data_IF_604240330124
#
_entry.id   IF_604240330124
#
_cell.length_a   1.000
_cell.length_b   1.000
_cell.length_c   1.000
_cell.angle_alpha   90.00
_cell.angle_beta   90.00
_cell.angle_gamma   90.00
#
_symmetry.space_group_name_H-M   'P 1'
#
loop_
_entity.id
_entity.type
_entity.pdbx_description
1 polymer ?
#
# COMPACT_ATOMS: atom_id res chain seq x y z
N UNK A 1 47.78 -68.84 -41.47
CA UNK A 1 47.05 -68.29 -41.84
C UNK A 1 45.92 -67.57 -40.62
N UNK A 2 45.50 -66.28 -40.97
CA UNK A 2 44.74 -65.33 -40.09
C UNK A 2 43.72 -65.97 -39.70
N UNK A 3 42.98 -65.85 -38.50
CA UNK A 3 41.85 -65.84 -38.19
C UNK A 3 41.38 -64.22 -37.61
N UNK A 4 40.01 -63.57 -37.93
CA UNK A 4 39.77 -62.35 -37.35
C UNK A 4 38.77 -62.53 -36.83
N UNK A 5 39.05 -62.00 -35.83
CA UNK A 5 37.96 -62.32 -34.37
C UNK A 5 37.00 -60.64 -34.71
N UNK A 6 35.78 -60.81 -35.08
CA UNK A 6 34.75 -59.31 -34.74
C UNK A 6 34.67 -59.36 -33.16
N UNK A 7 34.97 -58.10 -33.16
CA UNK A 7 34.03 -57.46 -31.81
C UNK A 7 33.18 -56.59 -32.23
N UNK A 8 31.98 -57.31 -31.52
CA UNK A 8 30.37 -56.36 -31.85
C UNK A 8 30.55 -55.37 -30.02
N UNK A 9 30.54 -54.40 -30.16
CA UNK A 9 30.44 -52.90 -29.16
C UNK A 9 28.63 -53.10 -28.80
N UNK A 10 28.48 -53.28 -28.17
CA UNK A 10 27.06 -53.06 -28.17
C UNK A 10 27.07 -51.37 -27.00
N UNK A 11 26.44 -50.55 -28.21
CA UNK A 11 26.04 -49.05 -27.17
C UNK A 11 24.81 -49.42 -27.11
N UNK A 12 24.61 -49.04 -25.01
CA UNK A 12 23.83 -48.80 -24.64
C UNK A 12 23.26 -47.62 -24.33
N UNK A 13 22.58 -47.20 -25.00
CA UNK A 13 20.97 -45.74 -25.59
C UNK A 13 20.83 -45.30 -24.29
N UNK A 14 21.34 -44.85 -23.19
CA UNK A 14 20.29 -43.87 -22.25
C UNK A 14 19.46 -42.82 -22.88
N UNK A 15 18.49 -43.13 -22.82
CA UNK A 15 17.32 -42.48 -23.28
C UNK A 15 16.73 -41.41 -21.72
N UNK A 16 17.74 -40.08 -21.78
CA UNK A 16 16.83 -38.79 -20.55
C UNK A 16 15.38 -38.83 -21.70
N UNK A 17 14.44 -39.47 -20.38
CA UNK A 17 13.08 -38.81 -20.65
C UNK A 17 13.23 -37.49 -19.71
N UNK A 18 13.45 -36.21 -20.74
CA UNK A 18 13.18 -35.08 -20.14
C UNK A 18 11.87 -34.75 -19.80
N UNK A 19 11.59 -34.30 -18.76
CA UNK A 19 10.54 -34.11 -18.10
C UNK A 19 10.53 -32.58 -18.62
N UNK A 20 9.66 -31.95 -19.38
CA UNK A 20 9.07 -31.00 -19.85
C UNK A 20 8.61 -30.37 -18.77
N UNK A 21 8.77 -29.92 -17.54
CA UNK A 21 7.78 -28.62 -17.13
C UNK A 21 7.11 -27.87 -18.06
N UNK A 22 6.07 -28.38 -18.17
CA UNK A 22 5.02 -27.24 -18.85
C UNK A 22 5.26 -26.15 -18.41
N UNK A 23 4.75 -24.81 -19.20
CA UNK A 23 4.33 -23.92 -18.14
C UNK A 23 3.87 -23.79 -17.00
N UNK A 24 4.45 -23.34 -15.98
CA UNK A 24 3.08 -23.48 -14.63
C UNK A 24 2.43 -22.00 -15.38
N UNK A 25 1.16 -22.42 -15.31
CA UNK A 25 0.45 -21.24 -15.55
C UNK A 25 0.36 -20.14 -14.47
N UNK A 26 1.04 -18.93 -14.98
CA UNK A 26 1.01 -17.83 -14.38
C UNK A 26 -0.69 -17.97 -13.86
N UNK A 27 -0.92 -17.25 -12.08
CA UNK A 27 -2.18 -16.97 -12.10
C UNK A 27 -2.90 -15.93 -12.76
N UNK A 28 -3.54 -15.81 -13.11
CA UNK A 28 -4.03 -14.42 -13.78
C UNK A 28 -4.64 -13.85 -12.86
N UNK A 29 -3.79 -12.55 -12.65
CA UNK A 29 -4.29 -11.27 -11.82
C UNK A 29 -5.99 -11.18 -11.71
N UNK A 30 -6.68 -11.26 -10.96
CA UNK A 30 -8.54 -11.12 -11.28
C UNK A 30 -8.71 -9.53 -12.02
N UNK A 31 -10.17 -9.22 -12.75
CA UNK A 31 -9.86 -8.66 -12.94
C UNK A 31 -11.26 -7.64 -12.70
N UNK A 32 -12.29 -8.57 -11.64
CA UNK A 32 -12.80 -8.04 -10.88
C UNK A 32 -13.65 -8.48 -9.42
N UNK A 33 -13.59 -7.59 -8.88
CA UNK A 33 -13.33 -7.59 -7.76
C UNK A 33 -14.96 -7.46 -6.83
N UNK A 34 -15.23 -8.63 -5.60
CA UNK A 34 -16.47 -7.78 -4.54
C UNK A 34 -15.63 -8.28 -2.95
N UNK A 35 -16.53 -7.21 -2.26
CA UNK A 35 -16.24 -7.00 -0.48
C UNK A 35 -17.41 -6.92 0.05
N UNK A 36 -16.66 -7.52 1.34
CA UNK A 36 -17.66 -7.15 2.90
C UNK A 36 -16.70 -6.27 3.53
N UNK A 37 -17.34 -5.08 4.15
CA UNK A 37 -16.66 -4.25 5.19
C UNK A 37 -17.61 -4.33 6.59
N UNK A 38 -17.22 -3.93 7.23
CA UNK A 38 -17.02 -4.09 8.97
C UNK A 38 -17.72 -2.48 8.44
N UNK A 39 -18.87 -2.20 10.34
CA UNK A 39 -18.48 -0.59 10.47
C UNK A 39 -17.28 -0.08 10.73
N UNK A 40 -17.03 1.00 11.48
CA UNK A 40 -15.97 1.56 11.91
C UNK A 40 -15.28 1.33 12.58
N UNK A 41 -14.02 0.96 12.11
CA UNK A 41 -13.24 -0.32 13.79
C UNK A 41 -12.18 0.83 14.53
N UNK A 42 -11.74 1.93 13.95
CA UNK A 42 -11.27 2.72 14.63
C UNK A 42 -11.31 4.16 14.18
N UNK A 43 -11.89 4.84 14.96
CA UNK A 43 -12.64 5.84 15.52
C UNK A 43 -11.28 7.01 16.15
N UNK A 44 -11.54 8.33 15.76
CA UNK A 44 -10.80 8.92 16.03
C UNK A 44 -11.09 9.34 18.12
N UNK A 45 -9.71 9.29 18.40
CA UNK A 45 -9.21 9.40 19.63
C UNK A 45 -9.05 10.89 20.24
N UNK A 46 -9.25 11.22 21.54
CA UNK A 46 -8.29 12.36 22.40
C UNK A 46 -7.91 12.10 23.62
N UNK A 47 -6.83 12.74 23.31
CA UNK A 47 -6.18 12.90 24.93
C UNK A 47 -6.80 14.07 25.70
N UNK A 48 -5.58 14.41 26.81
CA UNK A 48 -5.49 15.47 27.50
C UNK A 48 -5.24 16.86 26.73
N UNK A 49 -4.40 16.90 25.65
CA UNK A 49 -3.28 17.50 24.67
C UNK A 49 -3.75 17.55 23.32
N UNK A 50 -4.32 16.23 22.89
CA UNK A 50 -4.89 16.25 21.66
C UNK A 50 -6.22 16.02 21.07
N UNK A 51 -6.96 17.03 20.33
CA UNK A 51 -8.06 17.01 19.80
C UNK A 51 -8.72 16.45 18.67
N UNK A 52 -8.42 15.53 18.24
CA UNK A 52 -8.49 14.59 17.23
C UNK A 52 -10.16 14.28 17.03
N UNK A 53 -10.21 15.08 15.41
CA UNK A 53 -11.62 14.69 14.85
C UNK A 53 -10.95 13.58 13.45
N UNK A 54 -10.44 13.07 12.97
CA UNK A 54 -10.25 12.28 12.14
C UNK A 54 -9.00 11.39 11.83
N UNK A 55 -8.80 10.10 11.56
CA UNK A 55 -8.16 9.18 11.69
C UNK A 55 -8.24 8.91 9.70
N UNK A 56 -6.98 8.40 9.38
CA UNK A 56 -6.52 8.61 7.87
C UNK A 56 -5.39 7.85 7.47
N UNK A 57 -5.33 7.93 6.15
CA UNK A 57 -3.87 7.21 5.35
C UNK A 57 -3.44 6.13 6.21
N UNK A 58 -4.12 4.75 6.39
CA UNK A 58 -3.06 4.03 7.57
C UNK A 58 -2.01 3.23 6.23
N UNK A 59 -1.32 2.62 7.26
CA UNK A 59 -0.27 1.91 6.89
C UNK A 59 0.14 0.75 8.02
N UNK A 60 -0.02 -0.56 7.71
CA UNK A 60 0.04 -1.36 8.63
C UNK A 60 0.90 -2.76 8.66
N UNK A 61 1.77 -3.37 9.73
CA UNK A 61 2.04 -4.28 9.18
C UNK A 61 1.94 -5.10 10.12
N UNK A 62 1.66 -6.89 10.22
CA UNK A 62 1.67 -8.01 11.31
C UNK A 62 3.26 -7.92 11.49
N UNK A 63 2.78 -7.65 13.10
CA UNK A 63 4.05 -8.06 13.93
C UNK A 63 4.10 -8.28 15.11
N UNK A 64 4.77 -9.67 15.43
CA UNK A 64 4.19 -10.17 17.03
C UNK A 64 3.06 -10.64 17.16
N UNK A 65 2.64 -11.15 16.49
CA UNK A 65 0.99 -11.48 16.52
C UNK A 65 0.22 -10.57 16.67
N UNK A 66 0.37 -9.40 16.37
CA UNK A 66 -0.82 -8.03 16.27
C UNK A 66 -0.53 -7.28 15.01
N UNK A 67 -1.18 -6.66 14.93
CA UNK A 67 -1.23 -5.35 13.66
C UNK A 67 -0.46 -3.83 13.96
N UNK A 68 0.72 -3.64 14.00
CA UNK A 68 1.21 -2.37 14.01
C UNK A 68 0.31 -1.38 12.83
N UNK A 69 0.04 -0.69 13.42
CA UNK A 69 -0.30 0.52 12.49
C UNK A 69 -0.32 1.64 12.80
N UNK A 70 0.50 2.35 11.98
CA UNK A 70 0.86 4.31 11.29
C UNK A 70 -0.39 5.20 10.56
N UNK A 71 -1.05 5.79 11.27
CA UNK A 71 -1.99 6.32 10.19
C UNK A 71 -1.78 7.92 10.36
N UNK A 72 -2.51 8.65 9.62
CA UNK A 72 -2.61 10.01 9.78
C UNK A 72 -3.71 10.34 11.06
N UNK A 73 -3.27 11.38 11.64
CA UNK A 73 -4.65 12.31 12.56
C UNK A 73 -4.80 13.56 12.28
N UNK A 74 -6.28 14.11 12.69
CA UNK A 74 -6.16 15.50 12.19
C UNK A 74 -6.81 15.87 13.30
N UNK A 75 -6.56 17.25 13.87
CA UNK A 75 -7.16 17.88 15.09
C UNK A 75 -8.29 18.96 14.58
N UNK A 76 -8.94 19.43 15.82
CA UNK A 76 -10.02 19.99 15.81
C UNK A 76 -9.44 21.35 15.19
N UNK A 77 -8.47 21.71 14.62
CA UNK A 77 -7.81 23.03 14.24
C UNK A 77 -7.71 22.65 12.76
N UNK A 78 -7.64 21.62 12.26
CA UNK A 78 -7.51 21.18 10.62
C UNK A 78 -6.11 20.53 10.49
N UNK A 79 -5.20 20.82 11.26
CA UNK A 79 -3.93 20.26 11.29
C UNK A 79 -3.59 19.00 11.52
N UNK A 80 -2.53 18.48 10.63
CA UNK A 80 -2.02 16.92 10.33
C UNK A 80 -0.95 16.19 10.77
N UNK A 81 -1.35 15.26 11.41
CA UNK A 81 -0.12 14.44 12.08
C UNK A 81 -0.20 13.20 12.35
N UNK A 82 0.40 12.26 12.97
CA UNK A 82 0.49 10.72 12.90
C UNK A 82 0.17 10.08 13.85
N UNK A 83 -0.73 9.07 13.96
CA UNK A 83 -0.80 8.17 15.02
C UNK A 83 -0.30 6.65 14.92
N UNK A 84 0.02 6.32 15.76
CA UNK A 84 0.19 4.94 16.11
C UNK A 84 -0.62 4.04 16.91
N UNK A 85 -0.78 2.97 16.20
CA UNK A 85 -1.80 1.87 17.27
C UNK A 85 -1.44 0.69 16.74
N UNK A 86 -1.87 -0.11 18.26
CA UNK A 86 -1.36 -1.56 18.10
C UNK A 86 -2.09 -2.85 18.48
N UNK A 87 -3.11 -3.48 17.12
CA UNK A 87 -4.25 -4.02 17.27
C UNK A 87 -4.53 -5.60 17.55
N UNK A 88 -5.35 -6.49 17.91
CA UNK A 88 -5.29 -7.66 18.23
C UNK A 88 -5.16 -7.74 16.67
N UNK A 89 -4.82 -9.72 15.93
CA UNK A 89 -4.84 -10.10 15.05
C UNK A 89 -6.21 -10.14 14.35
N UNK A 90 -6.73 -10.07 14.84
CA UNK A 90 -8.22 -10.36 14.30
C UNK A 90 -9.01 -8.80 14.77
N UNK A 91 -8.61 -7.68 15.13
CA UNK A 91 -9.31 -6.50 15.40
C UNK A 91 -10.28 -6.09 16.33
N UNK A 92 -10.17 -7.05 17.07
CA UNK A 92 -11.00 -7.77 18.41
C UNK A 92 -11.01 -6.30 19.38
N UNK A 93 -9.66 -5.96 19.51
CA UNK A 93 -9.98 -4.45 20.24
C UNK A 93 -9.22 -3.21 19.75
N UNK A 94 -9.61 -3.09 18.09
CA UNK A 94 -9.48 -2.02 17.47
C UNK A 94 -10.18 -0.76 17.76
N UNK A 95 -11.24 -1.00 18.06
CA UNK A 95 -12.32 -0.04 19.02
C UNK A 95 -11.74 1.05 20.07
N UNK A 96 -11.12 0.52 20.90
CA UNK A 96 -10.72 0.37 22.13
C UNK A 96 -8.78 0.76 22.12
N UNK A 97 -8.39 0.25 21.22
CA UNK A 97 -6.80 0.71 20.98
C UNK A 97 -7.25 2.24 21.37
N UNK A 98 -5.27 2.34 22.24
CA UNK A 98 -4.99 3.88 22.69
C UNK A 98 -4.57 3.99 21.20
N UNK A 99 -4.30 5.15 20.91
CA UNK A 99 -3.71 6.04 19.99
C UNK A 99 -2.18 6.19 20.54
N UNK A 100 -0.78 6.09 19.97
CA UNK A 100 0.67 7.28 20.55
C UNK A 100 0.49 7.99 19.34
N UNK A 101 0.16 9.36 19.72
CA UNK A 101 0.77 10.44 19.44
C UNK A 101 1.97 11.14 18.57
N UNK A 102 2.25 10.95 17.36
CA UNK A 102 3.62 11.08 17.22
C UNK A 102 4.77 11.81 17.35
N UNK A 103 3.56 13.78 17.46
CA UNK A 103 4.17 14.76 17.64
C UNK A 103 5.08 14.60 18.99
N UNK A 104 4.63 13.27 20.06
CA UNK A 104 5.51 13.13 21.42
C UNK A 104 6.17 12.80 21.03
N UNK A 105 6.82 11.87 19.66
CA UNK A 105 8.30 11.51 19.49
C UNK A 105 9.28 12.83 19.14
N UNK A 106 10.56 12.86 19.18
CA UNK A 106 11.44 13.98 18.79
C UNK A 106 11.71 13.93 17.22
N UNK A 107 10.92 15.30 16.60
CA UNK A 107 11.24 15.75 15.24
C UNK A 107 10.20 15.13 14.76
N UNK A 108 9.01 14.72 14.95
CA UNK A 108 7.49 14.16 14.28
C UNK A 108 6.62 15.60 14.88
N UNK A 109 7.10 16.95 15.17
CA UNK A 109 6.03 18.10 15.43
C UNK A 109 5.88 18.69 14.25
N UNK A 110 4.67 19.29 14.29
CA UNK A 110 4.44 19.74 12.83
C UNK A 110 3.65 18.75 11.69
N UNK A 111 3.19 19.04 10.57
CA UNK A 111 2.88 18.28 9.42
C UNK A 111 3.30 17.43 9.23
N UNK A 112 3.11 16.02 9.05
CA UNK A 112 3.55 14.75 8.90
C UNK A 112 2.46 13.66 9.04
N UNK A 113 2.07 13.26 7.47
CA UNK A 113 0.73 12.41 7.29
C UNK A 113 1.55 11.02 6.23
N UNK A 114 0.03 10.50 5.93
CA UNK A 114 0.59 9.50 5.09
C UNK A 114 1.39 8.66 5.27
N UNK A 115 1.39 7.60 5.99
CA UNK A 115 2.84 7.07 6.42
C UNK A 115 2.63 5.56 5.90
N UNK A 116 3.93 4.95 5.30
CA UNK A 116 3.92 3.45 5.53
C UNK A 116 4.79 3.33 5.91
N UNK A 117 4.91 1.92 6.92
CA UNK A 117 5.73 0.65 8.08
C UNK A 117 5.82 -0.03 6.70
N UNK A 118 7.22 -0.36 7.07
CA UNK A 118 7.46 -1.79 6.60
C UNK A 118 9.22 -2.12 6.92
N UNK A 119 9.48 -3.63 7.30
CA UNK A 119 11.07 -3.82 7.64
C UNK A 119 11.71 -3.70 6.29
N UNK A 120 12.83 -3.50 6.34
CA UNK A 120 14.03 -3.33 5.13
C UNK A 120 14.79 -4.66 5.59
N UNK A 121 14.49 -5.41 5.01
CA UNK A 121 15.33 -6.55 5.23
C UNK A 121 17.06 -6.56 5.27
N UNK A 122 17.15 -5.77 3.94
CA UNK A 122 19.09 -5.85 3.82
C UNK A 122 19.72 -4.95 5.14
N UNK A 123 18.98 -4.20 5.38
CA UNK A 123 19.70 -3.48 6.86
C UNK A 123 19.16 -3.49 8.39
N UNK A 124 18.12 -5.33 8.16
CA UNK A 124 17.36 -5.39 9.64
C UNK A 124 16.93 -4.24 10.42
N UNK A 125 16.04 -3.00 9.62
CA UNK A 125 15.22 -1.97 10.26
C UNK A 125 14.39 -1.97 9.89
N UNK A 126 13.23 -1.25 10.41
CA UNK A 126 12.06 -1.00 9.97
C UNK A 126 12.38 0.95 9.52
N UNK A 127 11.65 0.82 8.63
CA UNK A 127 11.43 2.20 8.15
C UNK A 127 9.46 2.37 8.00
N UNK A 128 9.60 3.88 8.49
CA UNK A 128 8.09 4.86 8.50
C UNK A 128 8.33 5.89 7.35
N UNK A 129 7.95 5.82 6.16
CA UNK A 129 8.32 6.65 5.50
C UNK A 129 7.02 7.42 5.56
N UNK A 130 6.91 9.17 5.13
CA UNK A 130 5.58 9.80 5.17
C UNK A 130 6.25 10.89 4.76
N UNK A 131 4.73 11.80 4.52
CA UNK A 131 4.84 13.19 3.66
C UNK A 131 5.19 14.65 4.74
N UNK A 132 6.34 15.49 4.78
CA UNK A 132 6.49 16.22 5.10
C UNK A 132 6.89 17.56 4.36
N UNK A 133 6.02 17.64 3.31
CA UNK A 133 6.17 18.58 2.58
C UNK A 133 6.99 18.40 1.57
N UNK A 134 7.82 17.13 1.61
CA UNK A 134 8.51 16.20 0.49
C UNK A 134 8.47 14.77 1.60
N UNK A 135 8.88 13.55 0.39
CA UNK A 135 8.87 12.35 1.03
C UNK A 135 10.19 12.56 2.08
N UNK A 136 9.52 12.03 3.39
CA UNK A 136 11.03 11.78 4.65
C UNK A 136 10.58 10.02 5.05
N UNK A 137 11.58 9.73 5.52
CA UNK A 137 11.93 8.37 6.45
C UNK A 137 12.37 8.68 7.65
N UNK A 138 11.98 7.59 8.71
CA UNK A 138 12.62 7.63 9.66
C UNK A 138 13.08 6.12 10.32
N UNK A 139 13.71 5.50 10.59
CA UNK A 139 14.12 4.37 11.14
C UNK A 139 14.01 3.43 12.53
N UNK A 140 13.59 2.58 13.16
CA UNK A 140 13.40 1.76 14.17
C UNK A 140 14.03 0.50 14.20
N UNK A 141 14.34 0.22 15.40
CA UNK A 141 14.94 -1.23 15.45
C UNK A 141 13.63 -2.15 16.08
N UNK A 142 12.20 -1.65 16.36
CA UNK A 142 11.33 -1.86 16.80
C UNK A 142 10.01 -1.37 16.76
N UNK A 143 9.11 -1.82 15.74
CA UNK A 143 8.03 -0.62 15.05
C UNK A 143 6.86 -0.52 16.28
N UNK A 144 7.22 -1.05 17.07
CA UNK A 144 6.35 -0.63 18.48
C UNK A 144 6.70 -0.07 19.30
N UNK A 145 7.59 0.70 19.52
CA UNK A 145 7.74 1.72 20.01
C UNK A 145 7.88 2.40 19.27
N UNK A 146 6.83 3.56 19.20
CA UNK A 146 6.94 4.57 18.27
C UNK A 146 8.00 5.71 18.61
N UNK A 147 7.89 5.95 19.99
CA UNK A 147 9.15 7.02 20.93
C UNK A 147 10.46 6.52 20.70
N UNK A 148 10.55 5.73 19.72
CA UNK A 148 12.19 5.46 18.94
C UNK A 148 12.79 5.57 17.99
N UNK A 149 11.29 6.16 17.34
CA UNK A 149 11.90 6.79 15.57
C UNK A 149 13.04 7.54 15.46
N UNK A 150 14.30 7.39 14.65
CA UNK A 150 14.87 8.34 14.56
C UNK A 150 14.50 9.72 14.57
N UNK A 151 14.76 11.09 14.31
CA UNK A 151 14.91 12.01 13.42
C UNK A 151 14.54 11.70 11.80
N UNK A 152 13.35 12.36 11.38
CA UNK A 152 12.96 12.57 10.13
C UNK A 152 14.24 12.58 9.07
N UNK A 153 14.70 12.18 7.94
CA UNK A 153 15.62 12.71 7.09
C UNK A 153 14.75 12.76 5.73
N UNK A 154 15.23 13.38 4.84
CA UNK A 154 14.57 13.72 3.60
C UNK A 154 15.58 12.65 2.26
N UNK A 155 14.74 12.17 1.08
CA UNK A 155 14.67 11.33 0.33
C UNK A 155 15.70 12.32 -0.71
N UNK A 156 15.37 13.73 -0.93
CA UNK A 156 15.81 14.23 -1.87
C UNK A 156 16.11 15.71 -0.88
N UNK A 157 17.43 15.94 -1.49
CA UNK A 157 17.81 17.64 -0.88
C UNK A 157 16.51 18.65 -1.29
N UNK A 158 16.27 18.77 -2.37
CA UNK A 158 14.65 19.20 -2.87
C UNK A 158 13.56 18.92 -3.39
N UNK A 159 12.39 19.19 -4.09
CA UNK A 159 11.84 18.71 -4.84
C UNK A 159 12.35 19.16 -6.15
N UNK A 160 12.58 17.38 -7.18
CA UNK A 160 12.96 17.96 -8.67
C UNK A 160 12.09 18.28 -9.59
N UNK A 161 12.49 19.55 -10.17
CA UNK A 161 11.96 20.44 -11.37
C UNK A 161 10.90 19.90 -11.98
N UNK A 162 11.01 18.61 -12.65
CA UNK A 162 9.92 17.63 -12.97
C UNK A 162 8.61 17.07 -12.35
N UNK A 163 8.54 17.33 -11.31
CA UNK A 163 7.73 17.19 -10.20
C UNK A 163 6.70 17.80 -9.77
N UNK A 164 5.85 18.82 -10.13
CA UNK A 164 4.83 20.03 -9.85
C UNK A 164 4.92 19.93 -8.78
N UNK A 165 3.95 18.84 -8.23
CA UNK A 165 3.44 18.34 -6.49
C UNK A 165 3.34 16.96 -6.33
N UNK A 166 3.71 16.45 -5.35
CA UNK A 166 4.25 14.95 -4.87
C UNK A 166 3.38 15.10 -3.14
N UNK A 167 2.64 13.72 -3.26
CA UNK A 167 1.61 13.55 -2.02
C UNK A 167 2.27 11.84 -2.35
N UNK A 168 1.21 11.37 -0.97
CA UNK A 168 1.20 9.95 -0.84
C UNK A 168 3.13 8.42 -1.32
N UNK A 169 3.54 8.98 -0.51
CA UNK A 169 4.38 8.48 -0.89
C UNK A 169 4.66 6.94 -0.77
N UNK A 170 4.64 6.04 -1.51
CA UNK A 170 5.42 4.26 -1.33
C UNK A 170 6.76 3.71 -1.50
N UNK A 171 7.56 3.07 -0.77
CA UNK A 171 8.20 2.57 -1.39
C UNK A 171 8.25 0.87 -1.65
N UNK A 172 8.51 0.27 -2.42
CA UNK A 172 8.62 -0.94 -2.77
C UNK A 172 9.95 -1.78 -3.33
N UNK A 173 10.41 -2.79 -3.23
CA UNK A 173 11.63 -3.23 -3.24
C UNK A 173 11.84 -4.44 -4.04
N UNK A 174 12.11 -4.87 -5.01
CA UNK A 174 12.65 -5.85 -5.81
C UNK A 174 13.99 -6.52 -5.67
N UNK A 175 14.43 -7.66 -5.30
CA UNK A 175 16.07 -7.66 -5.65
C UNK A 175 16.95 -6.94 -5.80
N UNK A 176 17.15 -6.22 -6.56
CA UNK A 176 17.56 -5.33 -7.23
C UNK A 176 17.96 -3.95 -6.86
N UNK A 177 16.50 -3.08 -6.67
CA UNK A 177 15.92 -1.78 -6.40
C UNK A 177 15.35 -1.69 -5.24
N UNK A 178 15.00 -0.69 -5.22
CA UNK A 178 13.99 0.22 -4.28
C UNK A 178 13.34 1.30 -5.24
N UNK A 179 11.85 1.26 -5.69
CA UNK A 179 11.10 2.27 -6.01
C UNK A 179 10.33 3.01 -4.83
N UNK A 180 10.34 4.25 -4.92
CA UNK A 180 9.78 5.58 -4.36
C UNK A 180 8.23 5.95 -5.62
N UNK A 181 7.18 5.46 -5.56
CA UNK A 181 6.32 5.67 -6.10
C UNK A 181 5.37 6.90 -5.34
N UNK A 182 4.67 7.93 -6.08
CA UNK A 182 3.96 8.40 -5.82
C UNK A 182 2.82 9.79 -6.98
N UNK A 183 1.37 10.13 -6.37
CA UNK A 183 1.13 11.18 -7.27
C UNK A 183 1.21 12.44 -6.99
N UNK A 184 0.69 13.39 -7.85
CA UNK A 184 0.79 14.78 -8.00
C UNK A 184 -0.52 15.64 -7.73
N UNK A 185 -1.55 15.17 -7.38
CA UNK A 185 -3.06 15.40 -7.97
C UNK A 185 -3.37 16.11 -9.24
N UNK A 186 -2.68 15.32 -9.96
CA UNK A 186 -2.49 15.95 -11.59
C UNK A 186 -2.65 15.10 -12.19
N UNK A 187 -3.19 14.20 -12.34
CA UNK A 187 -3.21 12.84 -13.36
C UNK A 187 -2.09 12.16 -13.25
N UNK A 188 -1.37 12.62 -12.54
CA UNK A 188 0.20 11.51 -13.10
C UNK A 188 0.48 10.38 -11.96
N UNK A 189 0.99 9.35 -12.08
CA UNK A 189 1.52 8.19 -11.21
C UNK A 189 3.11 8.12 -11.34
N UNK A 190 3.99 9.14 -10.71
CA UNK A 190 5.48 8.83 -10.65
C UNK A 190 5.95 7.73 -9.75
N UNK A 191 7.27 7.53 -10.60
CA UNK A 191 8.00 6.47 -9.78
C UNK A 191 9.57 7.01 -9.76
N UNK A 192 10.27 7.16 -8.59
CA UNK A 192 11.77 7.19 -8.92
C UNK A 192 12.69 5.69 -8.40
N UNK A 193 13.71 5.90 -8.96
CA UNK A 193 14.41 4.60 -8.31
C UNK A 193 15.52 4.45 -7.34
N UNK A 194 16.43 3.54 -7.02
CA UNK A 194 17.96 3.59 -6.81
C UNK A 194 18.35 2.25 -6.43
N UNK A 195 19.33 1.86 -6.30
CA UNK A 195 19.63 0.28 -6.30
C UNK A 195 19.44 -0.09 -4.69
N UNK A 196 18.96 -1.36 -4.55
CA UNK A 196 18.52 -1.37 -3.25
C UNK A 196 19.69 -1.60 -2.12
N UNK A 197 20.76 -1.59 -2.37
CA UNK A 197 22.28 -1.10 -1.30
C UNK A 197 22.34 -0.17 -1.08
N UNK A 198 21.61 0.65 -1.82
CA UNK A 198 22.08 2.46 -1.28
C UNK A 198 20.75 2.86 -0.81
N UNK A 199 19.63 2.21 -0.89
CA UNK A 199 18.33 2.48 -0.15
C UNK A 199 18.60 2.99 1.47
N UNK A 200 18.31 4.16 1.84
CA UNK A 200 16.93 5.51 1.26
C UNK A 200 17.86 6.26 0.62
N UNK A 201 18.84 6.35 0.24
CA UNK A 201 19.47 7.44 -0.76
C UNK A 201 19.27 7.08 -2.23
N UNK A 202 20.02 8.49 -3.18
CA UNK A 202 20.11 8.08 -4.66
C UNK A 202 19.57 7.63 -5.54
N UNK A 203 18.16 8.25 -5.20
CA UNK A 203 16.93 7.98 -5.90
C UNK A 203 17.25 9.05 -6.93
N UNK A 204 16.76 8.35 -8.07
CA UNK A 204 16.97 9.29 -9.44
C UNK A 204 15.87 10.03 -9.76
N UNK A 205 16.00 11.08 -10.71
CA UNK A 205 14.75 11.74 -11.28
C UNK A 205 13.81 11.05 -11.48
N UNK A 206 12.67 11.69 -10.43
CA UNK A 206 11.20 11.01 -10.96
C UNK A 206 10.57 10.92 -12.43
N UNK A 207 10.37 9.68 -13.48
CA UNK A 207 9.60 9.82 -14.50
C UNK A 207 8.05 9.60 -13.66
N UNK A 208 7.11 10.08 -15.11
CA UNK A 208 5.62 9.27 -15.36
C UNK A 208 5.42 7.99 -15.66
N UNK A 209 5.34 7.07 -14.98
CA UNK A 209 4.63 5.67 -15.51
C UNK A 209 3.16 5.60 -16.14
N UNK A 210 2.18 6.66 -15.33
CA UNK A 210 1.36 6.33 -15.64
C UNK A 210 0.64 7.71 -15.64
N UNK A 211 -0.84 7.87 -16.85
CA UNK A 211 -1.21 9.21 -16.67
C UNK A 211 -2.49 9.17 -16.91
N UNK A 212 -3.71 10.21 -16.53
CA UNK A 212 -5.27 9.88 -16.56
C UNK A 212 -5.75 11.14 -16.25
N UNK A 213 -7.35 11.55 -16.57
CA UNK A 213 -7.77 12.39 -15.57
C UNK A 213 -7.09 12.66 -14.36
N UNK A 214 -7.27 13.88 -13.63
CA UNK A 214 -7.22 14.18 -12.03
C UNK A 214 -7.89 13.66 -11.58
N UNK A 215 -9.08 13.27 -12.22
CA UNK A 215 -10.44 12.40 -11.14
C UNK A 215 -9.97 10.80 -10.79
N UNK A 216 -9.11 10.50 -12.46
CA UNK A 216 -9.35 8.65 -12.55
C UNK A 216 -7.35 8.46 -11.81
N UNK A 217 -6.46 9.47 -11.89
CA UNK A 217 -5.18 9.17 -11.17
C UNK A 217 -4.92 10.45 -9.75
N UNK A 218 -5.51 9.90 -9.14
CA UNK A 218 -6.22 11.40 -8.19
C UNK A 218 -4.95 11.06 -6.69
N UNK A 219 -4.88 10.56 -5.87
CA UNK A 219 -4.28 10.27 -5.08
C UNK A 219 -3.93 8.48 -4.37
N UNK A 220 -2.53 8.26 -3.58
CA UNK A 220 -3.11 7.24 -2.25
C UNK A 220 -2.87 6.24 -3.55
N UNK A 221 -1.56 5.97 -3.51
CA UNK A 221 -1.06 4.65 -4.86
C UNK A 221 0.03 4.25 -3.65
N UNK A 222 -0.18 3.13 -3.80
CA UNK A 222 0.09 1.90 -2.63
C UNK A 222 0.15 0.57 -4.00
N UNK A 223 1.48 0.28 -3.89
CA UNK A 223 2.08 -0.82 -4.92
C UNK A 223 2.66 -2.04 -4.05
N UNK A 224 1.93 -2.87 -4.75
CA UNK A 224 2.52 -4.61 -3.97
C UNK A 224 2.79 -5.43 -5.12
N UNK A 225 3.33 -6.60 -4.47
CA UNK A 225 4.01 -7.54 -5.37
C UNK A 225 2.73 -8.58 -5.23
N UNK A 226 2.75 -9.32 -6.07
CA UNK A 226 1.53 -10.10 -6.44
C UNK A 226 2.27 -12.01 -6.14
N UNK A 227 1.81 -12.55 -4.99
CA UNK A 227 2.72 -13.80 -4.32
C UNK A 227 2.48 -15.04 -5.56
N UNK A 228 3.20 -15.05 -6.33
CA UNK A 228 3.81 -16.50 -6.71
C UNK A 228 3.73 -16.10 -8.25
N UNK A 229 3.03 -15.02 -8.82
CA UNK A 229 2.86 -14.22 -10.13
C UNK A 229 4.05 -13.64 -10.79
N UNK A 230 4.86 -13.22 -10.12
CA UNK A 230 5.72 -12.14 -10.99
C UNK A 230 5.15 -10.90 -11.41
N UNK A 231 3.94 -10.67 -10.87
CA UNK A 231 2.87 -9.29 -11.02
C UNK A 231 3.03 -8.44 -10.27
N UNK A 232 3.50 -7.62 -10.36
CA UNK A 232 2.56 -5.98 -9.55
C UNK A 232 1.63 -5.17 -9.75
N UNK A 233 0.88 -4.89 -8.83
CA UNK A 233 -0.28 -3.97 -8.52
C UNK A 233 -0.03 -2.93 -8.23
N UNK A 234 -0.91 -1.96 -8.65
CA UNK A 234 -0.80 0.22 -7.98
C UNK A 234 -2.03 0.41 -7.59
N UNK A 235 -2.58 0.07 -6.76
CA UNK A 235 -4.15 0.79 -6.25
C UNK A 235 -3.98 2.27 -6.21
N UNK A 236 -5.01 3.15 -7.04
CA UNK A 236 -4.53 4.25 -7.02
C UNK A 236 -6.38 4.73 -6.77
N UNK A 237 -5.94 5.80 -5.92
CA UNK A 237 -7.45 6.63 -5.70
C UNK A 237 -7.76 7.72 -6.22
N UNK A 238 -9.78 7.55 -6.90
CA UNK A 238 -9.85 8.04 -7.74
C UNK A 238 -10.98 8.51 -6.78
N UNK A 239 -11.95 10.18 -7.79
CA UNK A 239 -12.65 10.36 -7.39
C UNK A 239 -13.84 9.91 -8.55
N UNK A 240 -15.43 9.93 -8.38
CA UNK A 240 -16.48 9.10 -9.10
C UNK A 240 -17.12 10.78 -9.03
N UNK A 241 -17.94 10.73 -10.19
CA UNK A 241 -19.02 11.88 -10.51
C UNK A 241 -19.52 12.83 -9.42
N UNK A 242 -20.04 12.27 -8.17
CA UNK A 242 -20.31 13.00 -7.05
C UNK A 242 -19.41 13.28 -6.14
N UNK A 243 -17.84 13.12 -6.16
CA UNK A 243 -16.74 13.16 -5.07
C UNK A 243 -16.61 12.27 -4.41
N UNK A 244 -17.17 10.73 -5.00
CA UNK A 244 -16.78 9.43 -4.24
C UNK A 244 -16.07 9.31 -4.35
N UNK A 245 -15.14 8.59 -3.22
CA UNK A 245 -13.68 7.94 -3.67
C UNK A 245 -14.02 6.43 -3.34
N UNK A 246 -12.58 5.89 -4.65
CA UNK A 246 -12.89 4.32 -5.02
C UNK A 246 -11.37 4.31 -5.29
N UNK A 247 -11.03 2.71 -5.41
CA UNK A 247 -10.02 2.54 -6.31
C UNK A 247 -9.79 1.96 -7.41
N UNK A 248 -9.00 2.33 -8.09
CA UNK A 248 -8.55 1.60 -9.49
C UNK A 248 -7.33 0.61 -9.08
N UNK A 249 -7.15 -0.17 -9.98
CA UNK A 249 -5.88 -0.89 -10.07
C UNK A 249 -4.94 -0.65 -11.39
N UNK A 250 -3.71 -0.76 -11.89
CA UNK A 250 -2.77 -0.86 -12.20
C UNK A 250 -1.79 -1.74 -12.05
N UNK A 251 -1.54 -2.42 -12.86
CA UNK A 251 -0.42 -3.83 -12.61
C UNK A 251 0.40 -3.49 -14.31
N UNK A 252 1.72 -4.33 -14.14
CA UNK A 252 3.13 -4.50 -14.35
C UNK A 252 3.72 -5.78 -14.10
N UNK A 253 4.78 -5.81 -15.38
CA UNK A 253 5.16 -7.08 -14.62
C UNK A 253 6.52 -7.16 -14.13
N UNK A 254 6.74 -5.72 -14.03
CA UNK A 254 7.95 -5.78 -12.80
C UNK A 254 8.11 -4.12 -12.82
N UNK A 255 8.91 -3.84 -11.34
CA UNK A 255 8.74 -2.06 -10.95
C UNK A 255 9.03 -1.29 -11.89
N UNK A 256 10.07 -1.31 -12.46
CA UNK A 256 10.34 -0.61 -13.17
C UNK A 256 9.70 -0.20 -14.87
N UNK A 257 9.22 -0.79 -15.27
CA UNK A 257 8.26 -1.53 -16.69
C UNK A 257 7.14 -0.45 -16.88
N UNK A 258 6.20 -0.28 -18.04
CA UNK A 258 4.81 0.40 -17.72
C UNK A 258 3.92 -0.67 -17.43
N UNK A 259 2.88 0.71 -16.64
CA UNK A 259 1.59 0.23 -15.68
C UNK A 259 0.75 0.34 -16.81
N UNK A 260 -0.33 -0.42 -16.76
CA UNK A 260 -1.48 -0.48 -17.34
C UNK A 260 -2.32 -0.66 -16.52
N UNK A 261 -3.37 -0.31 -16.99
CA UNK A 261 -4.92 -0.65 -16.65
C UNK A 261 -5.21 -2.23 -16.46
N UNK A 262 -5.73 -3.12 -15.16
CA UNK A 262 -5.85 -4.20 -15.05
C UNK A 262 -7.80 -4.11 -15.25
N UNK A 263 -7.80 -4.30 -16.42
CA UNK A 263 -9.07 -4.65 -17.04
C UNK A 263 -10.40 -4.13 -16.86
N UNK A 264 -11.37 -4.37 -16.15
CA UNK A 264 -12.30 -4.14 -15.38
C UNK A 264 -12.57 -3.02 -14.11
N UNK A 265 -11.28 -3.22 -13.45
CA UNK A 265 -10.81 -2.32 -12.16
C UNK A 265 -10.86 -1.06 -12.18
N UNK A 266 -11.25 -0.25 -13.22
CA UNK A 266 -10.30 0.88 -13.50
C UNK A 266 -11.18 2.35 -13.73
N UNK A 267 -12.87 1.69 -13.38
CA UNK A 267 -13.67 2.64 -13.79
C UNK A 267 -14.76 2.63 -12.26
N UNK A 268 -15.26 3.95 -12.00
CA UNK A 268 -16.12 3.96 -11.01
C UNK A 268 -17.31 2.88 -10.87
N UNK A 269 -18.12 2.36 -12.11
CA UNK A 269 -18.95 1.54 -12.22
C UNK A 269 -18.51 -0.25 -11.10
N UNK A 270 -17.10 -0.50 -11.81
CA UNK A 270 -16.62 -1.52 -11.41
C UNK A 270 -15.13 -1.35 -10.70
N UNK A 271 -15.07 -0.68 -9.86
CA UNK A 271 -13.58 -0.65 -8.96
C UNK A 271 -13.64 -1.93 -8.60
N UNK A 272 -12.03 -1.58 -7.95
CA UNK A 272 -11.42 -2.76 -7.55
C UNK A 272 -11.45 -2.59 -5.70
N UNK A 273 -11.79 -1.56 -5.60
CA UNK A 273 -12.73 -1.02 -4.13
C UNK A 273 -13.73 -0.13 -4.23
N UNK A 274 -14.49 0.11 -3.83
CA UNK A 274 -15.70 1.31 -3.87
C UNK A 274 -16.84 0.56 -3.69
N UNK A 275 -17.93 2.30 -3.34
CA UNK A 275 -19.12 1.57 -3.26
C UNK A 275 -20.17 0.58 -4.16
N UNK A 276 -19.86 0.40 -5.44
CA UNK A 276 -20.43 -0.26 -6.46
C UNK A 276 -19.92 -1.78 -6.01
N UNK A 277 -19.10 -2.15 -5.31
CA UNK A 277 -18.79 -3.72 -5.31
C UNK A 277 -18.39 -4.09 -3.38
N UNK A 278 -18.84 -3.20 -2.73
CA UNK A 278 -18.98 -3.20 -1.31
C UNK A 278 -20.03 -3.55 -0.63
N UNK A 279 -20.29 -4.80 -0.17
CA UNK A 279 -21.09 -4.81 1.14
C UNK A 279 -21.07 -5.00 2.21
N UNK A 280 -21.73 -3.97 3.30
CA UNK A 280 -21.55 -4.50 4.54
C UNK A 280 -21.28 -5.49 5.34
N UNK A 281 -20.98 -6.07 5.93
CA UNK A 281 -21.23 -7.25 7.17
C UNK A 281 -23.04 -7.36 7.69
N UNK A 282 -23.66 -8.47 7.89
CA UNK A 282 -24.84 -8.51 8.76
C UNK A 282 -24.76 -7.51 9.49
N UNK A 283 -25.99 -7.00 10.18
CA UNK A 283 -26.52 -5.83 11.17
C UNK A 283 -25.87 -4.40 11.15
N UNK A 284 -24.48 -4.09 9.70
CA UNK A 284 -23.88 -3.30 9.75
C UNK A 284 -24.34 -2.37 8.89
N UNK A 285 -24.96 -1.05 9.18
CA UNK A 285 -25.49 -0.48 8.29
C UNK A 285 -24.27 0.22 7.43
N UNK A 286 -24.76 0.89 6.04
CA UNK A 286 -23.84 1.72 5.51
C UNK A 286 -23.27 2.60 6.01
N UNK A 287 -21.79 2.98 6.20
CA UNK A 287 -21.75 4.34 7.32
C UNK A 287 -21.31 4.76 6.21
N UNK A 288 -20.73 5.00 5.15
CA UNK A 288 -19.68 5.24 4.01
C UNK A 288 -20.28 4.81 2.34
N UNK A 289 -20.20 5.97 1.87
CA UNK A 289 -20.04 6.00 0.38
C UNK A 289 -18.58 5.86 -0.40
N UNK A 290 -17.69 6.41 0.78
CA UNK A 290 -16.25 7.00 0.15
C UNK A 290 -15.24 5.61 0.60
N UNK A 291 -14.99 5.11 0.18
CA UNK A 291 -13.06 4.37 0.15
C UNK A 291 -11.98 4.63 -0.40
N UNK A 292 -11.56 5.78 1.03
CA UNK A 292 -10.64 6.70 0.47
C UNK A 292 -9.43 5.95 1.10
N UNK A 293 -8.09 6.04 0.95
CA UNK A 293 -6.59 6.50 1.49
C UNK A 293 -6.67 5.30 2.50
N UNK A 294 -5.58 4.25 2.55
CA UNK A 294 -5.58 3.28 2.84
C UNK A 294 -4.66 2.26 2.15
N UNK A 295 -4.77 0.99 2.27
CA UNK A 295 -3.93 0.25 2.04
C UNK A 295 -4.22 -1.45 2.42
N UNK A 296 -3.61 -2.64 1.20
CA UNK A 296 -3.95 -3.97 1.50
C UNK A 296 -2.96 -4.78 2.75
N UNK A 297 -3.59 -4.91 3.58
CA UNK A 297 -3.10 -5.91 4.39
C UNK A 297 -1.88 -6.65 3.96
N UNK A 298 -0.78 -6.70 4.08
CA UNK A 298 0.71 -7.14 3.19
C UNK A 298 0.66 -9.40 4.47
N UNK A 299 1.34 -9.75 3.15
CA UNK A 299 1.77 -10.99 3.74
C UNK A 299 3.28 -10.84 4.38
N UNK A 300 3.41 -10.74 5.68
CA UNK A 300 4.74 -10.54 5.52
C UNK A 300 4.63 -9.62 6.03
N UNK A 301 5.64 -8.55 6.01
CA UNK A 301 6.14 -7.31 6.73
C UNK A 301 7.51 -6.61 6.41
N UNK A 302 7.99 -7.18 5.15
CA UNK A 302 9.31 -6.80 4.60
C UNK A 302 8.77 -5.56 3.50
N UNK A 303 9.93 -5.23 2.76
CA UNK A 303 10.26 -4.38 1.71
C UNK A 303 9.62 -4.37 0.10
N UNK A 304 9.20 -6.01 -0.06
CA UNK A 304 8.31 -6.41 -1.15
C UNK A 304 7.31 -6.20 -1.24
N UNK A 305 6.37 -5.37 0.19
CA UNK A 305 5.00 -5.25 -0.08
C UNK A 305 4.22 -6.51 -0.38
N UNK A 306 4.55 -7.92 -0.34
CA UNK A 306 3.45 -9.10 -0.49
C UNK A 306 2.30 -8.91 -0.72
N UNK A 307 1.46 -9.49 -1.63
CA UNK A 307 -0.10 -9.59 -1.29
C UNK A 307 -0.29 -10.75 -1.98
N UNK A 308 -1.23 -11.93 -1.26
CA UNK A 308 -2.24 -13.08 -1.65
C UNK A 308 -3.38 -12.69 -1.99
N UNK A 309 -3.72 -12.68 -3.40
CA UNK A 309 -5.26 -12.51 -4.20
C UNK A 309 -6.11 -12.95 -3.87
N UNK A 310 -6.24 -14.32 -2.84
CA UNK A 310 -7.43 -15.72 -2.35
C UNK A 310 -7.45 -14.50 -1.14
N UNK A 311 -6.83 -14.08 -0.62
CA UNK A 311 -7.38 -13.64 0.59
C UNK A 311 -7.15 -11.81 1.06
N UNK A 312 -7.32 -10.89 0.50
CA UNK A 312 -7.15 -9.66 0.70
C UNK A 312 -7.66 -9.18 1.71
N UNK A 313 -7.40 -8.29 2.59
CA UNK A 313 -7.65 -7.05 2.89
C UNK A 313 -7.14 -6.01 3.59
N UNK A 314 -8.48 -4.77 2.77
CA UNK A 314 -8.21 -3.80 2.91
C UNK A 314 -8.12 -2.53 4.01
N UNK A 315 -7.44 -2.13 4.76
CA UNK A 315 -7.77 -1.08 5.88
C UNK A 315 -7.60 -0.01 5.38
N UNK A 316 -9.16 0.55 5.46
CA UNK A 316 -9.28 2.18 4.73
C UNK A 316 -10.20 2.84 5.46
N UNK A 317 -10.39 4.26 4.72
CA UNK A 317 -10.54 5.41 5.71
C UNK A 317 -12.27 5.50 5.00
N UNK A 318 -13.12 6.28 5.84
CA UNK A 318 -14.60 5.97 5.28
C UNK A 318 -15.16 7.55 6.41
N UNK A 319 -16.02 8.03 5.62
CA UNK A 319 -16.93 8.95 6.53
C UNK A 319 -17.92 8.84 6.41
N UNK A 320 -19.03 9.93 6.77
CA UNK A 320 -20.59 9.56 7.10
C UNK A 320 -20.70 10.63 5.42
N UNK A 321 -21.41 9.86 4.34
CA UNK A 321 -21.72 10.56 3.68
C UNK A 321 -22.39 12.31 3.66
N UNK A 322 -23.21 12.34 4.40
CA UNK A 322 -23.95 13.79 5.07
C UNK A 322 -22.23 14.51 5.45
N UNK A 323 -21.69 14.01 6.19
CA UNK A 323 -20.61 14.76 6.77
C UNK A 323 -19.25 15.22 5.89
N UNK A 324 -19.16 14.22 4.92
CA UNK A 324 -18.18 14.21 3.56
C UNK A 324 -18.51 15.42 2.63
N UNK A 325 -20.10 15.94 2.88
CA UNK A 325 -21.06 16.90 1.79
C UNK A 325 -20.68 18.22 2.47
N UNK A 326 -19.90 18.36 3.86
CA UNK A 326 -20.59 19.55 4.19
C UNK A 326 -19.30 20.60 4.86
N UNK A 327 -18.07 20.31 4.27
CA UNK A 327 -16.81 21.31 5.05
C UNK A 327 -15.81 21.19 4.08
N UNK A 328 -14.61 21.92 4.19
CA UNK A 328 -13.36 21.72 4.02
C UNK A 328 -12.92 20.14 4.16
N UNK A 329 -12.09 19.81 3.20
CA UNK A 329 -11.41 18.42 3.16
C UNK A 329 -11.12 17.89 4.64
N UNK A 330 -10.28 18.97 5.41
CA UNK A 330 -9.53 18.53 6.46
C UNK A 330 -10.23 18.29 7.71
N UNK A 331 -11.50 19.05 7.54
CA UNK A 331 -12.71 18.48 8.70
C UNK A 331 -13.41 17.42 8.53
N UNK A 332 -13.20 16.66 7.34
CA UNK A 332 -13.96 15.30 7.36
C UNK A 332 -13.75 14.16 8.36
N UNK A 333 -14.85 13.91 9.29
CA UNK A 333 -14.31 12.74 10.25
C UNK A 333 -14.06 11.76 9.96
N UNK A 334 -13.40 11.15 9.47
CA UNK A 334 -12.76 10.29 8.31
C UNK A 334 -12.21 9.19 9.98
N UNK A 335 -12.98 8.08 9.66
CA UNK A 335 -12.30 6.78 10.53
C UNK A 335 -11.96 5.50 9.33
N UNK A 336 -11.60 4.49 10.39
CA UNK A 336 -10.83 3.03 9.55
C UNK A 336 -11.65 2.38 9.48
N UNK A 337 -12.20 1.65 8.84
CA UNK A 337 -12.50 0.30 8.31
C UNK A 337 -12.21 -0.58 7.44
N UNK A 338 -12.41 -2.10 7.71
CA UNK A 338 -12.12 -3.28 7.11
C UNK A 338 -12.89 -3.80 5.91
N UNK A 339 -12.39 -3.95 4.59
CA UNK A 339 -12.57 -4.37 3.78
C UNK A 339 -11.94 -5.77 2.98
N UNK A 340 -12.64 -6.78 3.46
CA UNK A 340 -12.32 -8.22 3.11
C UNK A 340 -12.64 -8.67 1.69
N UNK A 341 -12.29 -9.53 1.40
CA UNK A 341 -12.85 -9.93 -0.49
C UNK A 341 -13.78 -10.86 0.22
N UNK A 342 -14.65 -10.73 -0.90
CA UNK A 342 -15.85 -11.99 -0.80
C UNK A 342 -15.68 -13.16 -2.21
N UNK A 343 -14.93 -12.33 -3.26
CA UNK A 343 -15.04 -12.93 -4.35
C UNK A 343 -14.28 -12.04 -5.33
N UNK A 344 -13.43 -12.61 -6.26
CA UNK A 344 -12.70 -12.26 -7.57
C UNK A 344 -12.74 -13.21 -8.97
N UNK A 345 -12.41 -12.68 -9.76
CA UNK A 345 -12.77 -13.25 -11.19
C UNK A 345 -11.72 -12.80 -11.99
#
# INVERSE_FOLDING_TARGET
>A
MKSLANLAAAVCGMLFFGVLAGPAFAQSVPTSYSWTSTGPLISPKSDSTHNIIAVKDPSAVFFNGRWVIYASDVNSAGNYNMEYLNVAADFSDAATAKPYFMDNTPGFSGYHTAPQVFFFAPQKKWYLIFQSGQPQFSTNSDPTKPQNWTQPKNFYASQPSSVSNWIDFWVICDTVKCYLFFNGDNGNFYRASTPIGNFPNGFNTPVIVASSSQFNMFEGDNVYSVEGTGVYIANIECLGPNGQRYFRTLWASNLGGTWSSLGNTDNFPTPFLGQDNVTFNSGVSAWTTSFSSGGLLIDGNDQTDSVNLSHLKFLYQGSNPAAYAKGPYNFIPWQLGLATLKSSH
#
